data_IF_479323215463
#
_entry.id   IF_479323215463
#
_cell.length_a   1.000
_cell.length_b   1.000
_cell.length_c   1.000
_cell.angle_alpha   90.00
_cell.angle_beta   90.00
_cell.angle_gamma   90.00
#
_symmetry.space_group_name_H-M   'P 1'
#
loop_
_entity.id
_entity.type
_entity.pdbx_description
1 polymer ?
#
# COMPACT_ATOMS: atom_id res chain seq x y z
N UNK A 1 41.14 -33.83 -4.32
CA UNK A 1 40.02 -33.32 -4.92
C UNK A 1 39.49 -34.09 -5.54
N UNK A 2 38.24 -34.29 -4.44
CA UNK A 2 36.85 -35.06 -4.35
C UNK A 2 35.94 -33.68 -4.59
N UNK A 3 35.52 -33.25 -5.69
CA UNK A 3 34.31 -32.22 -5.75
C UNK A 3 33.14 -32.99 -5.81
N UNK A 4 32.72 -33.40 -4.58
CA UNK A 4 31.14 -34.30 -4.28
C UNK A 4 30.32 -33.00 -4.66
N UNK A 5 29.28 -32.89 -5.34
CA UNK A 5 28.53 -31.97 -5.11
C UNK A 5 27.70 -32.01 -3.86
N UNK A 6 27.86 -30.70 -3.04
CA UNK A 6 26.91 -31.27 -1.48
C UNK A 6 25.66 -31.17 -1.90
N UNK A 7 24.78 -32.72 -1.69
CA UNK A 7 23.87 -33.04 -1.59
C UNK A 7 22.70 -32.25 -0.28
N UNK A 8 22.32 -31.30 -1.04
CA UNK A 8 20.91 -30.29 -0.18
C UNK A 8 19.82 -30.63 -0.64
N UNK A 9 19.41 -31.66 -0.02
CA UNK A 9 17.73 -32.13 -0.30
C UNK A 9 16.88 -31.20 0.50
N UNK A 10 15.73 -31.10 -0.90
CA UNK A 10 14.69 -29.94 -0.17
C UNK A 10 13.79 -30.51 1.20
N UNK A 11 13.23 -30.10 2.49
CA UNK A 11 12.83 -30.47 3.07
C UNK A 11 10.97 -31.31 2.47
N UNK A 12 10.90 -32.11 3.10
CA UNK A 12 9.26 -32.96 2.78
C UNK A 12 8.41 -32.56 3.39
N UNK A 13 8.61 -31.66 4.79
CA UNK A 13 7.93 -31.42 5.52
C UNK A 13 7.37 -29.53 4.73
N UNK A 14 5.24 -29.73 5.71
CA UNK A 14 4.74 -28.84 4.95
C UNK A 14 5.39 -27.70 5.10
N UNK A 15 6.00 -27.10 5.97
CA UNK A 15 6.42 -25.79 7.09
C UNK A 15 7.76 -25.46 7.32
N UNK A 16 9.24 -25.84 6.43
CA UNK A 16 10.22 -25.91 6.78
C UNK A 16 11.21 -24.27 7.15
N UNK A 17 11.53 -24.64 8.20
CA UNK A 17 12.15 -22.90 8.31
C UNK A 17 13.39 -22.46 7.54
N UNK A 18 13.86 -21.30 7.73
CA UNK A 18 14.57 -21.14 7.16
C UNK A 18 15.89 -21.56 7.02
N UNK A 19 16.20 -21.84 8.60
CA UNK A 19 17.56 -22.23 8.80
C UNK A 19 17.44 -23.56 8.00
N UNK A 20 16.37 -24.66 8.19
CA UNK A 20 16.33 -26.30 7.42
C UNK A 20 16.45 -26.19 6.18
N UNK A 21 16.01 -25.18 5.21
CA UNK A 21 16.07 -24.89 4.34
C UNK A 21 17.42 -24.79 3.34
N UNK A 22 18.32 -23.93 4.36
CA UNK A 22 19.69 -23.99 3.70
C UNK A 22 20.72 -24.39 4.71
N UNK A 23 20.28 -25.55 5.84
CA UNK A 23 20.89 -26.92 5.97
C UNK A 23 22.15 -26.08 7.11
N UNK A 24 21.85 -24.66 7.21
CA UNK A 24 22.41 -23.98 8.44
C UNK A 24 22.29 -24.22 10.14
N UNK A 25 23.12 -24.06 11.15
CA UNK A 25 22.99 -23.65 12.34
C UNK A 25 22.25 -22.70 12.55
N UNK A 26 21.07 -22.34 14.00
CA UNK A 26 21.05 -21.62 14.42
C UNK A 26 22.28 -20.37 14.69
N UNK A 27 22.19 -18.73 14.11
CA UNK A 27 23.70 -18.32 14.08
C UNK A 27 24.79 -18.08 13.37
N UNK A 28 24.38 -18.79 12.19
CA UNK A 28 25.53 -18.15 10.88
C UNK A 28 25.44 -17.45 10.80
N UNK A 29 26.95 -17.26 10.04
CA UNK A 29 26.91 -16.02 9.66
C UNK A 29 26.37 -15.63 8.56
N UNK A 30 26.27 -14.28 8.00
CA UNK A 30 25.69 -13.39 6.66
C UNK A 30 26.44 -14.47 5.67
N UNK A 31 27.72 -14.03 5.55
CA UNK A 31 28.75 -14.71 4.46
C UNK A 31 28.18 -16.56 4.08
N UNK A 32 28.13 -16.90 5.03
CA UNK A 32 27.80 -18.53 4.96
C UNK A 32 26.35 -18.26 4.61
N UNK A 33 25.10 -17.89 5.00
CA UNK A 33 23.93 -17.85 4.00
C UNK A 33 24.05 -17.51 2.49
N UNK A 34 24.99 -16.54 2.32
CA UNK A 34 25.20 -15.70 1.01
C UNK A 34 25.41 -17.18 0.05
N UNK A 35 26.62 -17.61 0.67
CA UNK A 35 27.44 -19.04 0.08
C UNK A 35 26.49 -20.03 -0.20
N UNK A 36 26.02 -20.61 0.83
CA UNK A 36 24.70 -21.56 0.82
C UNK A 36 23.25 -21.42 0.12
N UNK A 37 23.29 -19.80 -0.14
CA UNK A 37 21.79 -19.45 -1.25
C UNK A 37 22.70 -19.62 -2.77
N UNK A 38 24.14 -19.28 -3.00
CA UNK A 38 23.94 -19.17 -4.25
C UNK A 38 24.24 -21.31 -4.30
N UNK A 39 24.44 -21.67 -4.05
CA UNK A 39 24.59 -23.17 -3.95
C UNK A 39 23.38 -23.56 -4.20
N UNK A 40 22.41 -23.19 -3.74
CA UNK A 40 20.92 -23.62 -3.42
C UNK A 40 20.06 -23.33 -5.09
N UNK A 41 20.44 -22.12 -5.38
CA UNK A 41 20.44 -21.95 -6.36
C UNK A 41 21.00 -22.20 -7.89
N UNK A 42 21.66 -22.42 -7.69
CA UNK A 42 22.46 -23.10 -8.73
C UNK A 42 21.58 -24.48 -8.71
N UNK A 43 21.43 -25.50 -7.74
CA UNK A 43 21.20 -26.46 -7.90
C UNK A 43 19.44 -26.57 -8.09
N UNK A 44 18.51 -25.28 -7.51
CA UNK A 44 17.22 -25.74 -7.86
C UNK A 44 16.69 -24.45 -8.49
N UNK A 45 17.77 -24.15 -9.47
CA UNK A 45 17.49 -22.76 -10.09
C UNK A 45 16.03 -23.89 -11.77
N UNK A 46 14.94 -23.29 -12.17
CA UNK A 46 14.07 -23.42 -12.33
C UNK A 46 14.85 -24.41 -14.30
N UNK A 47 16.04 -24.04 -14.65
CA UNK A 47 16.26 -24.21 -15.54
C UNK A 47 18.13 -25.01 -15.49
N UNK A 48 18.12 -25.32 -14.10
CA UNK A 48 19.06 -26.40 -13.79
C UNK A 48 18.72 -27.67 -14.12
N UNK A 49 20.13 -28.52 -15.03
CA UNK A 49 19.51 -29.53 -15.45
C UNK A 49 18.96 -30.74 -14.30
N UNK A 50 19.61 -30.77 -12.83
CA UNK A 50 18.97 -31.37 -11.45
C UNK A 50 17.34 -30.85 -11.54
N UNK A 51 17.05 -30.13 -11.96
CA UNK A 51 15.51 -30.17 -11.69
C UNK A 51 14.39 -30.86 -12.77
N UNK A 52 15.52 -30.70 -13.87
CA UNK A 52 14.38 -30.97 -15.27
C UNK A 52 13.40 -32.31 -15.15
N UNK A 53 13.56 -33.23 -14.05
CA UNK A 53 13.01 -34.36 -13.81
C UNK A 53 11.96 -34.23 -12.49
N UNK A 54 11.98 -33.46 -12.80
CA UNK A 54 10.67 -32.71 -11.61
C UNK A 54 9.75 -31.59 -11.85
N UNK A 55 8.59 -31.63 -12.14
CA UNK A 55 7.50 -31.22 -12.23
C UNK A 55 7.56 -29.62 -12.02
N UNK A 56 7.18 -28.79 -13.33
CA UNK A 56 7.28 -27.23 -12.75
C UNK A 56 6.93 -26.44 -11.67
N UNK A 57 5.67 -26.90 -11.44
CA UNK A 57 5.29 -26.60 -10.42
C UNK A 57 5.64 -26.85 -9.25
N UNK A 58 6.48 -27.96 -9.38
CA UNK A 58 7.49 -28.61 -7.65
C UNK A 58 8.81 -27.20 -7.65
N UNK A 59 9.19 -27.45 -8.77
CA UNK A 59 10.45 -26.94 -9.41
C UNK A 59 10.23 -25.24 -8.65
N UNK A 60 9.38 -25.10 -9.65
CA UNK A 60 9.13 -23.39 -8.77
C UNK A 60 9.06 -23.11 -7.57
N UNK A 61 8.12 -23.90 -6.69
CA UNK A 61 7.51 -23.83 -5.32
C UNK A 61 9.25 -23.98 -4.74
N UNK A 62 10.20 -25.03 -4.61
CA UNK A 62 11.19 -25.01 -3.96
C UNK A 62 11.78 -23.77 -4.19
N UNK A 63 12.02 -22.95 -5.47
CA UNK A 63 13.12 -21.82 -5.75
C UNK A 63 12.67 -20.59 -4.78
N UNK A 64 10.64 -20.50 -4.76
CA UNK A 64 10.28 -19.64 -4.51
C UNK A 64 10.47 -19.71 -2.89
N UNK A 65 10.75 -20.55 -2.06
CA UNK A 65 10.86 -20.95 -1.10
C UNK A 65 12.35 -20.45 -0.48
N UNK A 66 13.29 -21.08 -1.02
CA UNK A 66 14.80 -21.13 -1.29
C UNK A 66 14.77 -19.44 -0.89
N UNK A 67 14.21 -18.60 -1.63
CA UNK A 67 14.69 -17.31 -1.69
C UNK A 67 13.69 -16.64 -0.84
N UNK A 68 12.44 -16.28 -0.27
CA UNK A 68 11.84 -16.30 0.64
C UNK A 68 12.75 -16.73 2.00
N UNK A 69 12.84 -18.08 2.39
CA UNK A 69 13.97 -17.92 3.52
C UNK A 69 15.17 -17.21 3.44
N UNK A 70 16.02 -17.23 2.53
CA UNK A 70 16.84 -15.92 2.02
C UNK A 70 16.64 -14.60 2.68
N UNK A 71 15.23 -14.06 2.21
CA UNK A 71 14.18 -12.64 2.30
C UNK A 71 14.23 -12.93 3.65
N UNK A 72 14.14 -13.67 4.41
CA UNK A 72 13.76 -13.94 6.17
C UNK A 72 14.88 -13.39 6.93
N UNK A 73 15.83 -14.32 6.54
CA UNK A 73 17.01 -14.74 7.36
C UNK A 73 18.15 -13.35 7.02
N UNK A 74 17.60 -12.50 5.80
CA UNK A 74 18.20 -11.25 5.81
C UNK A 74 17.93 -9.76 6.77
N UNK A 75 16.55 -10.33 6.88
CA UNK A 75 15.71 -9.24 7.82
C UNK A 75 15.86 -9.36 8.82
N UNK A 76 16.33 -10.69 9.66
CA UNK A 76 16.23 -10.83 10.82
C UNK A 76 17.32 -9.59 11.56
N UNK A 77 18.43 -9.75 10.99
CA UNK A 77 19.70 -8.44 11.24
C UNK A 77 18.88 -7.19 11.22
N UNK A 78 17.93 -6.43 10.24
CA UNK A 78 17.81 -5.58 10.19
C UNK A 78 16.66 -4.40 11.82
N UNK A 79 16.83 -5.80 12.90
CA UNK A 79 16.89 -5.37 14.57
C UNK A 79 17.79 -4.68 14.92
N UNK A 80 19.06 -4.72 14.36
CA UNK A 80 20.30 -4.51 14.51
C UNK A 80 21.12 -3.90 13.59
N UNK A 81 21.15 -2.27 13.46
CA UNK A 81 22.34 -1.44 12.91
C UNK A 81 23.05 -1.22 11.50
N UNK A 82 22.71 -0.10 10.97
CA UNK A 82 24.15 0.05 9.68
C UNK A 82 23.98 0.47 8.39
N UNK A 83 23.07 -0.99 7.76
CA UNK A 83 23.41 -1.16 6.64
C UNK A 83 21.77 -1.23 5.99
N UNK A 84 20.67 -0.60 6.64
CA UNK A 84 19.73 -0.67 5.67
C UNK A 84 19.34 0.16 5.22
N UNK A 85 19.91 1.30 4.55
CA UNK A 85 19.83 2.37 3.53
C UNK A 85 20.66 1.82 2.41
N UNK A 86 21.66 1.05 2.13
CA UNK A 86 21.82 0.40 0.73
C UNK A 86 21.15 -0.91 -0.01
N UNK A 87 20.00 -1.07 0.73
CA UNK A 87 19.67 -1.95 0.18
C UNK A 87 17.82 -1.92 0.54
N UNK A 88 17.58 -0.74 0.75
CA UNK A 88 15.84 -0.18 0.69
C UNK A 88 15.91 0.09 -0.75
N UNK A 89 16.69 0.79 -1.48
CA UNK A 89 16.87 0.94 -3.22
C UNK A 89 16.73 0.05 -3.80
N UNK A 90 16.95 -1.82 -3.82
CA UNK A 90 16.84 -2.84 -4.44
C UNK A 90 15.65 -3.87 -4.13
N UNK A 91 15.10 -3.22 -1.98
CA UNK A 91 13.80 -3.62 -1.93
C UNK A 91 12.89 -2.62 -2.88
N UNK A 92 12.63 -1.49 -3.03
CA UNK A 92 12.01 -0.26 -4.00
C UNK A 92 12.31 -0.89 -5.30
N UNK A 93 13.10 -1.34 -5.89
CA UNK A 93 13.37 -1.58 -7.20
C UNK A 93 12.97 -3.21 -7.71
N UNK A 94 12.60 -3.81 -6.74
CA UNK A 94 12.21 -5.26 -6.89
C UNK A 94 10.32 -4.75 -6.54
N UNK A 95 9.72 -4.04 -5.73
CA UNK A 95 8.08 -3.50 -5.23
C UNK A 95 7.97 -2.73 -6.57
N UNK A 96 8.76 -1.83 -7.12
CA UNK A 96 8.26 -1.09 -8.50
C UNK A 96 8.22 -2.47 -9.47
N UNK A 97 9.02 -2.77 -9.58
CA UNK A 97 8.83 -4.45 -10.79
C UNK A 97 7.86 -5.29 -10.30
N UNK A 98 7.46 -5.22 -8.97
CA UNK A 98 6.58 -6.47 -8.46
C UNK A 98 5.09 -5.49 -9.21
N UNK A 99 5.10 -4.16 -8.74
CA UNK A 99 3.35 -3.68 -9.44
C UNK A 99 3.49 -3.63 -10.91
N UNK A 100 4.60 -3.38 -11.18
CA UNK A 100 4.50 -3.37 -12.95
C UNK A 100 3.93 -4.56 -13.37
N UNK A 101 4.31 -5.79 -12.99
CA UNK A 101 3.94 -6.80 -13.17
C UNK A 101 2.30 -7.00 -12.87
N UNK A 102 2.12 -6.32 -11.49
CA UNK A 102 1.00 -7.23 -11.11
C UNK A 102 0.01 -5.72 -11.98
N UNK A 103 0.04 -4.87 -12.32
CA UNK A 103 -0.57 -3.63 -13.30
C UNK A 103 -0.60 -4.69 -14.38
N UNK A 104 0.46 -4.90 -15.00
CA UNK A 104 -0.01 -5.95 -16.12
C UNK A 104 -0.42 -7.00 -16.40
N UNK A 105 -0.57 -7.65 -15.24
CA UNK A 105 -1.35 -8.93 -15.24
C UNK A 105 -3.04 -8.59 -14.96
N UNK A 106 -3.57 -7.47 -13.75
CA UNK A 106 -4.77 -6.86 -14.08
C UNK A 106 -5.50 -6.55 -15.46
N UNK A 107 -4.32 -5.58 -16.27
CA UNK A 107 -5.15 -5.46 -17.51
C UNK A 107 -5.03 -6.77 -18.55
N UNK A 108 -4.37 -7.78 -18.38
CA UNK A 108 -4.55 -9.26 -19.17
C UNK A 108 -5.68 -9.95 -18.71
N UNK A 109 -5.91 -9.64 -17.64
CA UNK A 109 -7.37 -10.56 -16.90
C UNK A 109 -8.79 -9.83 -16.47
N UNK A 110 -8.46 -8.61 -17.32
CA UNK A 110 -9.97 -8.15 -17.92
C UNK A 110 -10.34 -8.43 -19.15
N UNK A 111 -10.20 -9.36 -19.61
CA UNK A 111 -11.17 -10.24 -20.77
C UNK A 111 -11.59 -11.55 -20.16
N UNK A 112 -12.66 -11.83 -21.20
CA UNK A 112 -13.57 -12.81 -20.21
C UNK A 112 -13.44 -14.32 -20.26
N UNK A 113 -11.57 -14.66 -20.52
CA UNK A 113 -11.58 -15.45 -19.97
C UNK A 113 -10.37 -15.70 -19.13
N UNK A 114 -10.11 -16.11 -17.90
CA UNK A 114 -9.28 -16.05 -16.53
C UNK A 114 -9.11 -17.57 -17.25
N UNK A 115 -7.43 -17.15 -17.43
CA UNK A 115 -6.86 -18.72 -17.64
C UNK A 115 -7.23 -19.38 -16.22
N UNK A 116 -7.46 -21.01 -16.17
CA UNK A 116 -7.77 -21.28 -14.56
C UNK A 116 -6.73 -22.03 -14.72
N UNK A 117 -5.37 -21.75 -13.61
CA UNK A 117 -4.21 -22.37 -13.90
C UNK A 117 -3.36 -22.16 -12.77
N UNK A 118 -3.23 -21.70 -11.72
CA UNK A 118 -2.19 -21.47 -10.53
C UNK A 118 -2.96 -21.58 -9.07
N UNK A 119 -3.10 -22.93 -8.96
CA UNK A 119 -3.37 -23.17 -7.37
C UNK A 119 -1.86 -23.13 -6.24
N UNK A 120 -1.67 -22.51 -5.91
CA UNK A 120 -0.69 -21.78 -5.08
C UNK A 120 -0.81 -23.08 -3.73
N UNK A 121 0.28 -23.81 -4.27
CA UNK A 121 0.34 -24.92 -2.57
C UNK A 121 0.61 -24.64 -1.84
N UNK A 122 1.43 -23.53 -1.72
CA UNK A 122 2.51 -23.06 -0.59
C UNK A 122 1.74 -21.38 -0.14
N UNK A 123 0.50 -21.21 0.74
CA UNK A 123 -0.14 -20.40 1.83
C UNK A 123 0.87 -19.87 2.80
N UNK A 124 2.04 -18.80 2.33
CA UNK A 124 3.35 -18.37 2.92
C UNK A 124 2.28 -17.03 3.62
N UNK A 125 1.64 -17.04 5.35
CA UNK A 125 0.86 -15.87 5.80
C UNK A 125 2.43 -14.77 5.78
N UNK A 126 2.46 -13.58 4.73
CA UNK A 126 3.08 -12.56 4.83
C UNK A 126 2.38 -11.01 5.81
N UNK A 127 1.26 -11.51 6.63
CA UNK A 127 0.33 -11.25 7.41
C UNK A 127 1.02 -9.81 8.40
N UNK A 128 2.09 -11.09 9.02
CA UNK A 128 2.65 -10.26 10.44
C UNK A 128 2.73 -9.21 10.32
N UNK A 129 4.00 -8.71 9.12
CA UNK A 129 4.84 -7.25 8.90
C UNK A 129 3.78 -6.36 8.29
N UNK A 130 2.97 -6.94 7.71
CA UNK A 130 2.33 -5.96 7.37
C UNK A 130 1.37 -4.87 7.72
N UNK A 131 0.72 -5.85 9.00
CA UNK A 131 -0.69 -4.76 9.02
C UNK A 131 -0.10 -4.16 10.21
N UNK A 132 1.11 -4.10 10.75
CA UNK A 132 1.16 -3.26 11.86
C UNK A 132 1.95 -1.73 10.87
N UNK A 133 2.45 -2.04 9.63
CA UNK A 133 2.96 -1.13 8.86
C UNK A 133 1.52 -0.67 8.11
N UNK A 134 0.67 -0.72 8.08
CA UNK A 134 -0.85 -0.48 7.33
C UNK A 134 -1.38 0.37 8.72
N UNK A 135 -1.34 -0.10 10.01
CA UNK A 135 -1.92 0.59 11.10
C UNK A 135 -0.94 1.81 10.95
N UNK A 136 0.33 1.22 11.31
CA UNK A 136 1.41 3.00 11.28
C UNK A 136 0.84 3.90 9.92
N UNK A 137 0.47 3.63 8.94
CA UNK A 137 0.16 4.53 7.86
C UNK A 137 -0.74 4.95 7.82
N UNK A 138 -2.08 4.19 8.29
CA UNK A 138 -3.41 4.56 8.92
C UNK A 138 -3.41 5.53 9.52
N UNK A 139 -2.62 5.12 10.70
CA UNK A 139 -2.45 6.09 11.75
C UNK A 139 -1.71 7.20 11.58
N UNK A 140 -0.52 7.45 11.13
CA UNK A 140 0.09 8.76 10.37
C UNK A 140 -0.79 9.57 9.46
N UNK A 141 -1.59 8.95 8.82
CA UNK A 141 -2.50 9.89 7.93
C UNK A 141 -3.70 10.26 8.91
N UNK A 142 -4.15 9.42 9.90
CA UNK A 142 -5.20 10.17 10.72
C UNK A 142 -4.49 11.58 11.47
N UNK A 143 -3.45 11.32 12.30
CA UNK A 143 -3.14 12.13 12.84
C UNK A 143 -2.75 13.51 12.09
N UNK A 144 -1.85 13.32 10.73
CA UNK A 144 -1.58 14.35 9.92
C UNK A 144 -2.93 15.36 9.78
N UNK A 145 -4.01 14.70 9.50
CA UNK A 145 -4.74 15.42 9.10
C UNK A 145 -5.31 16.20 10.25
N UNK A 146 -5.69 15.32 11.57
CA UNK A 146 -6.22 16.38 12.57
C UNK A 146 -4.73 17.30 12.99
N UNK A 147 -3.54 17.34 12.54
CA UNK A 147 -2.64 18.24 12.59
C UNK A 147 -2.76 19.42 12.07
N UNK A 148 -2.86 18.98 10.84
CA UNK A 148 -2.58 20.24 9.56
C UNK A 148 -4.27 20.66 9.17
N UNK A 149 -5.50 20.31 9.59
CA UNK A 149 -6.88 21.11 9.13
C UNK A 149 -7.95 21.29 10.56
N UNK A 150 -6.90 20.99 12.03
CA UNK A 150 -7.69 21.29 13.23
C UNK A 150 -7.59 22.57 13.77
N UNK A 151 -6.21 22.56 13.29
CA UNK A 151 -6.01 24.25 13.94
C UNK A 151 -6.74 25.66 12.79
N UNK A 152 -6.59 25.11 11.74
CA UNK A 152 -7.38 26.03 10.42
C UNK A 152 -8.71 25.85 10.97
N UNK A 153 -9.59 25.11 11.59
CA UNK A 153 -11.25 25.34 11.47
C UNK A 153 -10.75 26.15 12.64
N UNK A 154 -10.81 25.87 14.30
CA UNK A 154 -10.98 26.11 15.41
C UNK A 154 -10.89 27.42 16.05
N UNK A 155 -8.65 27.68 15.18
CA UNK A 155 -8.39 28.93 15.86
C UNK A 155 -8.76 30.00 14.48
N UNK A 156 -9.43 29.89 13.37
CA UNK A 156 -9.49 31.18 12.53
C UNK A 156 -10.98 30.52 11.97
N UNK A 157 -12.11 31.30 12.38
CA UNK A 157 -13.25 31.35 12.47
C UNK A 157 -13.33 32.82 11.19
N UNK A 158 -13.13 32.79 10.06
CA UNK A 158 -12.80 33.97 9.37
C UNK A 158 -13.54 33.47 7.82
N UNK A 159 -14.92 33.34 7.83
CA UNK A 159 -15.30 33.71 6.47
C UNK A 159 -16.83 33.54 6.56
N UNK A 160 -17.10 33.06 7.73
CA UNK A 160 -19.38 32.87 7.38
C UNK A 160 -19.70 33.90 7.83
N UNK A 161 -19.47 35.57 7.67
CA UNK A 161 -20.44 36.26 8.18
C UNK A 161 -20.59 37.37 6.77
N UNK A 162 -19.86 36.87 6.07
CA UNK A 162 -20.32 37.47 4.62
C UNK A 162 -21.61 37.74 4.28
N UNK A 163 -22.07 36.33 4.57
CA UNK A 163 -23.16 35.38 3.53
C UNK A 163 -24.66 36.20 4.39
N UNK A 164 -24.82 36.37 5.49
CA UNK A 164 -25.29 36.51 6.57
C UNK A 164 -25.58 38.14 6.18
N UNK A 165 -24.50 39.21 6.03
CA UNK A 165 -24.91 40.27 5.95
C UNK A 165 -25.67 40.60 4.65
N UNK A 166 -25.21 39.86 3.92
CA UNK A 166 -26.10 40.11 2.71
C UNK A 166 -27.61 39.55 2.36
N UNK A 167 -27.74 38.45 3.29
CA UNK A 167 -29.23 37.99 3.32
C UNK A 167 -30.27 39.46 4.09
N UNK A 168 -29.25 40.12 4.78
CA UNK A 168 -29.93 40.87 6.17
C UNK A 168 -29.84 41.75 5.09
N UNK A 169 -29.33 42.61 4.37
CA UNK A 169 -29.46 42.95 3.66
C UNK A 169 -30.43 43.04 2.66
N UNK A 170 -30.50 42.12 2.09
CA UNK A 170 -31.36 41.53 0.83
C UNK A 170 -32.90 41.73 1.49
N UNK A 171 -33.10 41.34 2.82
CA UNK A 171 -34.71 42.02 3.66
C UNK A 171 -34.55 42.79 4.03
N UNK A 172 -33.98 43.95 4.30
CA UNK A 172 -33.88 44.63 4.61
C UNK A 172 -34.39 45.64 3.50
N UNK A 173 -33.85 45.66 2.33
CA UNK A 173 -34.56 46.29 1.22
C UNK A 173 -35.70 46.13 0.87
N UNK A 174 -36.27 44.83 0.35
CA UNK A 174 -37.48 44.00 0.62
C UNK A 174 -38.25 44.84 1.30
N UNK A 175 -38.27 44.86 2.61
CA UNK A 175 -39.37 45.54 3.52
C UNK A 175 -39.41 46.87 3.17
N UNK A 176 -38.30 47.42 2.86
CA UNK A 176 -38.52 49.29 2.33
C UNK A 176 -38.62 49.66 1.18
N UNK A 177 -38.64 48.76 0.19
CA UNK A 177 -39.68 48.69 -0.86
C UNK A 177 -41.12 48.60 -0.98
N UNK A 178 -41.51 47.63 -0.31
CA UNK A 178 -42.88 47.42 -0.20
C UNK A 178 -43.25 48.38 0.44
N UNK A 179 -42.87 48.91 2.10
CA UNK A 179 -43.26 50.04 2.68
C UNK A 179 -43.52 51.64 1.60
N UNK A 180 -42.51 51.78 0.64
CA UNK A 180 -42.15 53.06 -0.49
C UNK A 180 -43.41 52.81 -1.18
N UNK A 181 -43.37 51.30 -1.74
CA UNK A 181 -44.34 51.06 -2.60
C UNK A 181 -45.90 51.51 -2.04
N UNK A 182 -46.12 51.01 -0.65
CA UNK A 182 -47.56 51.50 0.07
C UNK A 182 -47.69 52.62 -0.12
N UNK A 183 -46.81 53.51 0.80
CA UNK A 183 -46.75 54.97 0.49
C UNK A 183 -47.65 55.92 -0.67
N UNK A 184 -46.14 55.67 -1.62
CA UNK A 184 -47.18 56.16 -3.01
C UNK A 184 -48.13 55.97 -3.22
N UNK A 185 -48.73 54.55 -3.38
CA UNK A 185 -50.40 54.10 -3.46
C UNK A 185 -50.78 54.96 -2.71
N UNK A 186 -50.87 55.21 -1.35
CA UNK A 186 -51.56 56.32 -1.08
C UNK A 186 -51.53 57.76 -1.11
N UNK A 187 -50.18 58.08 -1.48
CA UNK A 187 -50.02 59.69 -2.06
C UNK A 187 -51.28 59.84 -3.23
N UNK A 188 -50.82 58.86 -4.35
CA UNK A 188 -51.73 58.86 -5.47
C UNK A 188 -52.94 58.61 -5.13
N UNK A 189 -53.98 57.72 -4.32
CA UNK A 189 -55.02 58.14 -4.02
C UNK A 189 -55.40 59.30 -3.13
N UNK A 190 -54.56 60.13 -2.62
CA UNK A 190 -55.06 61.28 -1.98
C UNK A 190 -55.05 62.08 -3.16
N UNK A 191 -54.03 62.09 -4.14
CA UNK A 191 -53.91 63.83 -5.21
C UNK A 191 -55.16 62.87 -6.06
N UNK A 192 -55.54 62.16 -6.47
CA UNK A 192 -57.02 61.85 -7.01
C UNK A 192 -58.12 62.25 -6.35
N UNK A 193 -58.43 61.95 -5.39
CA UNK A 193 -59.11 62.95 -4.38
C UNK A 193 -59.39 64.21 -4.37
N UNK A 194 -58.42 64.97 -4.77
CA UNK A 194 -58.64 66.49 -4.86
C UNK A 194 -58.07 66.80 -5.93
N UNK A 195 -58.34 65.87 -6.82
CA UNK A 195 -58.82 66.61 -8.74
C UNK A 195 -60.22 66.18 -8.58
N UNK A 196 -61.31 65.78 -7.79
CA UNK A 196 -62.65 65.42 -8.37
C UNK A 196 -63.37 66.73 -7.72
#
# INVERSE_FOLDING_TARGET
>A
SSNSIPSFPFPIHPRPSPYEIFHLPYGCSQQEIKERYYDLVRLYHPDSPACRLIPHSKRHARFQAIRAAYDSLRKGEKLGLKNAHLFDEYADEIARRKNIFHKHQQYRNRGPNVAKGYEPRYEWNSNADHRWKDHMILGFGIVSIIIGVFPGLILFPRHIKQHNDAVQNLTRARLEATQHGEQRRLEIKSRLQDIK
#
